data_IF_807402943193
#
_entry.id   IF_807402943193
#
_cell.length_a   1.000
_cell.length_b   1.000
_cell.length_c   1.000
_cell.angle_alpha   90.00
_cell.angle_beta   90.00
_cell.angle_gamma   90.00
#
_symmetry.space_group_name_H-M   'P 1'
#
loop_
_entity.id
_entity.type
_entity.pdbx_description
1 polymer ?
#
# COMPACT_ATOMS: atom_id res chain seq x y z
N UNK A 1 14.62 2.71 6.49
CA UNK A 1 15.75 4.18 5.69
C UNK A 1 15.88 4.98 6.62
N UNK A 2 17.24 5.50 6.32
CA UNK A 2 18.18 5.98 7.11
C UNK A 2 18.22 7.77 6.12
N UNK A 3 18.11 9.33 7.29
CA UNK A 3 19.05 10.37 6.19
C UNK A 3 19.59 10.90 7.69
N UNK A 4 19.90 12.12 7.44
CA UNK A 4 20.68 13.20 8.60
C UNK A 4 19.85 14.15 8.94
N UNK A 5 18.68 14.94 8.33
CA UNK A 5 17.67 15.25 9.09
C UNK A 5 16.30 14.91 8.18
N UNK A 6 15.06 15.76 9.39
CA UNK A 6 13.81 16.06 8.49
C UNK A 6 13.08 17.04 8.31
N UNK A 7 12.18 17.19 7.39
CA UNK A 7 11.61 15.95 6.49
C UNK A 7 12.58 15.58 5.58
N UNK A 8 12.26 14.13 5.47
CA UNK A 8 12.73 13.97 3.96
C UNK A 8 11.98 13.39 2.89
N UNK A 9 12.31 14.09 1.81
CA UNK A 9 12.17 13.70 0.33
C UNK A 9 12.55 12.62 -0.30
N UNK A 10 11.75 11.19 -0.43
CA UNK A 10 12.79 10.28 -1.51
C UNK A 10 12.33 10.49 -2.53
N UNK A 11 12.90 10.81 -3.56
CA UNK A 11 12.66 11.01 -5.32
C UNK A 11 11.51 9.98 -5.45
N UNK A 12 11.23 8.98 -5.41
CA UNK A 12 10.43 7.55 -6.00
C UNK A 12 10.29 6.46 -4.84
N UNK A 13 8.57 6.43 -4.77
CA UNK A 13 8.72 4.86 -3.68
C UNK A 13 7.93 4.11 -5.02
N UNK A 14 8.18 3.08 -4.47
CA UNK A 14 7.34 1.67 -5.56
C UNK A 14 6.91 1.03 -4.44
N UNK A 15 5.05 0.68 -4.97
CA UNK A 15 4.47 -0.46 -3.79
C UNK A 15 4.33 -1.46 -4.81
N UNK A 16 4.47 -2.53 -4.78
CA UNK A 16 3.86 -3.80 -5.92
C UNK A 16 3.00 -4.42 -4.94
N UNK A 17 2.17 -4.91 -5.36
CA UNK A 17 1.01 -5.83 -4.99
C UNK A 17 0.66 -7.10 -5.27
N UNK A 18 0.26 -8.19 -5.10
CA UNK A 18 -0.10 -9.07 -5.49
C UNK A 18 -0.99 -9.97 -4.81
N UNK A 19 -2.63 -9.72 -5.45
CA UNK A 19 -3.74 -10.28 -4.91
C UNK A 19 -4.24 -12.07 -4.74
N UNK A 20 -4.40 -12.53 -3.94
CA UNK A 20 -5.14 -13.90 -4.78
C UNK A 20 -6.29 -13.88 -3.93
N UNK A 21 -7.30 -14.06 -5.00
CA UNK A 21 -8.76 -14.61 -4.73
C UNK A 21 -9.28 -16.40 -4.82
N UNK A 22 -10.05 -16.21 -4.12
CA UNK A 22 -10.89 -17.04 -4.06
C UNK A 22 -11.88 -17.49 -5.27
N UNK A 23 -12.98 -18.33 -5.33
CA UNK A 23 -13.89 -18.22 -6.55
C UNK A 23 -14.89 -17.50 -6.28
N UNK A 24 -15.13 -17.58 -4.80
CA UNK A 24 -16.73 -16.87 -4.05
C UNK A 24 -16.00 -15.53 -4.00
N UNK A 25 -15.06 -15.06 -4.34
CA UNK A 25 -14.73 -13.40 -4.23
C UNK A 25 -14.37 -13.35 -5.89
N UNK A 26 -15.22 -13.57 -6.82
CA UNK A 26 -15.36 -13.38 -7.91
C UNK A 26 -16.27 -11.88 -8.44
N UNK A 27 -15.60 -11.11 -8.66
CA UNK A 27 -16.58 -9.65 -9.27
C UNK A 27 -15.78 -8.91 -9.06
N UNK A 28 -15.55 -7.33 -8.99
CA UNK A 28 -15.70 -6.13 -9.06
C UNK A 28 -15.08 -6.07 -7.15
N UNK A 29 -13.67 -5.10 -7.13
CA UNK A 29 -13.28 -5.18 -5.83
C UNK A 29 -12.49 -3.92 -5.62
N UNK A 30 -12.81 -3.44 -4.51
CA UNK A 30 -12.18 -1.83 -4.30
C UNK A 30 -11.00 -2.32 -3.36
N UNK A 31 -9.99 -2.02 -3.66
CA UNK A 31 -8.75 -1.77 -3.05
C UNK A 31 -8.60 -0.09 -2.36
N UNK A 32 -8.28 -0.39 -1.28
CA UNK A 32 -7.64 1.18 -0.52
C UNK A 32 -6.58 1.00 -0.41
N UNK A 33 -5.26 1.59 -0.27
CA UNK A 33 -4.06 1.99 0.18
C UNK A 33 -3.68 3.83 0.55
N UNK A 34 -3.39 3.40 2.52
CA UNK A 34 -3.48 4.35 2.89
C UNK A 34 -2.09 4.07 3.21
N UNK A 35 -1.39 5.25 3.44
CA UNK A 35 -0.01 5.68 4.42
C UNK A 35 0.04 6.46 5.45
N UNK A 36 -0.05 6.01 6.56
CA UNK A 36 -0.06 6.68 7.87
C UNK A 36 1.36 6.74 8.51
N UNK A 37 1.90 7.48 9.42
CA UNK A 37 2.57 7.59 10.12
C UNK A 37 2.32 6.84 11.78
N UNK A 38 3.35 6.95 12.59
CA UNK A 38 2.99 6.58 13.56
C UNK A 38 1.67 6.61 14.47
N UNK A 39 1.11 8.33 14.33
CA UNK A 39 -0.05 8.68 15.12
C UNK A 39 -0.92 8.44 14.08
N UNK A 40 -1.26 8.01 12.73
CA UNK A 40 -2.35 7.63 12.30
C UNK A 40 -2.50 8.55 11.40
N UNK A 41 -1.68 9.63 11.36
CA UNK A 41 -2.03 10.31 10.57
C UNK A 41 -1.33 10.45 8.87
N UNK A 42 -2.42 10.66 7.80
CA UNK A 42 -2.05 10.58 6.78
C UNK A 42 -0.97 11.13 6.27
N UNK A 43 -0.05 10.72 5.89
CA UNK A 43 0.93 11.18 5.01
C UNK A 43 1.07 11.66 3.26
N UNK A 44 -0.05 10.85 2.85
CA UNK A 44 -0.32 11.36 1.23
C UNK A 44 -2.17 10.91 1.63
N UNK A 45 -2.91 11.56 0.58
CA UNK A 45 -4.18 11.16 -0.06
C UNK A 45 -4.02 9.75 -0.19
N UNK A 46 -5.12 8.89 0.56
CA UNK A 46 -5.55 7.62 0.32
C UNK A 46 -5.87 7.49 -0.92
N UNK A 47 -5.23 6.07 -1.51
CA UNK A 47 -5.88 5.88 -2.85
C UNK A 47 -6.81 4.83 -3.38
N UNK A 48 -7.60 5.06 -3.63
CA UNK A 48 -8.64 3.85 -4.01
C UNK A 48 -8.89 3.51 -5.46
N UNK A 49 -8.66 2.40 -5.74
CA UNK A 49 -8.52 1.63 -6.80
C UNK A 49 -9.24 0.43 -6.60
N UNK A 50 -9.88 -0.16 -8.21
CA UNK A 50 -11.06 -1.22 -8.61
C UNK A 50 -10.53 -2.10 -9.40
N UNK A 51 -10.92 -3.46 -9.11
CA UNK A 51 -10.05 -4.23 -10.08
C UNK A 51 -11.16 -5.54 -10.04
N UNK A 52 -11.29 -6.11 -11.49
CA UNK A 52 -12.31 -6.80 -11.63
C UNK A 52 -11.57 -8.40 -11.75
N UNK A 53 -12.08 -9.36 -10.74
CA UNK A 53 -12.01 -10.55 -10.14
C UNK A 53 -12.21 -11.29 -11.51
N UNK A 54 -11.73 -11.89 -12.36
CA UNK A 54 -12.78 -13.19 -13.34
C UNK A 54 -12.06 -14.49 -13.35
N UNK A 55 -12.37 -15.62 -13.15
CA UNK A 55 -12.09 -16.39 -12.91
C UNK A 55 -12.34 -18.01 -14.09
N UNK A 56 -11.36 -18.46 -14.64
CA UNK A 56 -12.03 -19.61 -16.39
C UNK A 56 -12.79 -20.49 -15.30
N UNK A 57 -13.27 -21.35 -16.11
CA UNK A 57 -14.03 -22.41 -15.32
C UNK A 57 -13.22 -23.36 -14.29
N UNK A 58 -11.99 -23.80 -14.78
CA UNK A 58 -11.12 -24.55 -14.11
C UNK A 58 -10.10 -23.99 -13.31
N UNK A 59 -10.86 -22.31 -12.91
CA UNK A 59 -9.42 -21.97 -12.24
C UNK A 59 -10.34 -22.17 -10.31
N UNK A 60 -8.95 -22.31 -9.74
CA UNK A 60 -9.60 -22.46 -8.11
C UNK A 60 -9.41 -21.28 -7.70
N UNK A 61 -8.37 -20.51 -8.13
CA UNK A 61 -8.00 -19.36 -7.27
C UNK A 61 -7.56 -18.25 -8.62
N UNK A 62 -7.81 -16.84 -8.72
CA UNK A 62 -7.17 -15.97 -9.47
C UNK A 62 -6.42 -14.98 -8.53
N UNK A 63 -5.49 -14.13 -9.64
CA UNK A 63 -4.79 -13.31 -9.87
C UNK A 63 -4.64 -11.83 -9.62
N UNK A 64 -4.50 -10.62 -9.12
CA UNK A 64 -4.76 -9.53 -9.84
C UNK A 64 -3.15 -8.93 -9.11
N UNK A 65 -2.44 -7.80 -9.66
CA UNK A 65 -1.59 -7.20 -9.79
C UNK A 65 -1.74 -5.78 -9.79
N UNK A 66 -1.20 -4.89 -8.86
CA UNK A 66 -1.46 -3.67 -9.34
C UNK A 66 0.20 -2.94 -8.35
N UNK A 67 0.44 -1.98 -8.98
CA UNK A 67 2.01 -0.55 -8.36
C UNK A 67 1.36 0.36 -8.70
N UNK A 68 1.70 0.84 -7.47
CA UNK A 68 1.58 2.16 -7.24
C UNK A 68 3.14 2.57 -7.26
N UNK A 69 3.33 3.84 -7.60
CA UNK A 69 4.31 4.70 -7.87
C UNK A 69 4.27 6.11 -7.18
N UNK A 70 4.72 6.11 -6.20
CA UNK A 70 4.56 7.42 -5.23
C UNK A 70 5.87 8.57 -5.39
N UNK A 71 6.00 9.39 -6.81
CA UNK A 71 6.95 10.63 -7.09
C UNK A 71 7.40 11.78 -5.54
N UNK A 72 8.76 12.04 -5.13
CA UNK A 72 8.34 13.20 -4.59
C UNK A 72 7.53 12.53 -2.74
N UNK A 73 7.86 10.99 -2.41
CA UNK A 73 7.46 11.22 -1.24
C UNK A 73 8.11 11.94 0.22
N UNK A 74 7.07 12.72 0.93
CA UNK A 74 7.69 13.21 1.58
C UNK A 74 7.07 12.58 3.02
N UNK A 75 8.03 11.97 4.13
CA UNK A 75 7.96 11.80 5.66
C UNK A 75 8.88 12.89 6.57
N UNK A 76 8.09 13.67 6.64
CA UNK A 76 8.09 14.73 7.62
C UNK A 76 8.73 14.51 9.15
N UNK A 77 8.79 13.53 9.71
CA UNK A 77 9.42 12.97 10.76
C UNK A 77 10.51 11.74 10.47
N UNK A 78 11.26 11.31 11.66
CA UNK A 78 12.13 10.40 12.01
C UNK A 78 10.31 9.24 12.87
N UNK A 79 10.86 8.02 12.39
CA UNK A 79 9.79 7.17 13.43
C UNK A 79 9.12 5.97 12.49
N UNK A 80 8.18 5.37 12.77
CA UNK A 80 7.42 4.05 12.20
C UNK A 80 6.31 5.01 10.94
N UNK A 81 6.43 4.36 10.13
CA UNK A 81 5.02 4.40 8.90
C UNK A 81 4.44 2.86 8.63
N UNK A 82 3.30 3.55 7.94
CA UNK A 82 2.61 2.12 7.76
C UNK A 82 1.73 2.03 6.29
N UNK A 83 2.10 1.28 5.26
CA UNK A 83 1.33 1.68 4.22
C UNK A 83 0.05 0.17 4.44
N UNK A 84 -1.21 1.27 4.78
CA UNK A 84 -2.03 -0.38 4.74
C UNK A 84 -3.14 -0.41 3.97
N UNK A 85 -2.76 -2.23 3.27
CA UNK A 85 -3.95 -2.30 1.91
C UNK A 85 -5.49 -2.68 2.54
N UNK A 86 -6.04 -2.00 1.97
CA UNK A 86 -7.85 -2.69 1.91
C UNK A 86 -8.21 -3.31 1.06
N UNK A 87 -9.16 -4.43 1.28
CA UNK A 87 -10.01 -4.87 0.12
C UNK A 87 -11.52 -5.04 0.72
N UNK A 88 -12.25 -3.99 -0.69
CA UNK A 88 -13.93 -4.40 0.14
C UNK A 88 -14.04 -4.00 1.89
N UNK A 89 -13.51 -2.90 1.95
CA UNK A 89 -13.18 -2.19 3.66
C UNK A 89 -12.88 -2.86 4.50
N UNK A 90 -12.13 -4.37 3.83
CA UNK A 90 -11.70 -4.90 5.21
C UNK A 90 -10.03 -4.92 4.45
N UNK A 91 -8.97 -4.33 5.90
CA UNK A 91 -8.09 -4.65 6.50
C UNK A 91 -7.47 -5.73 5.88
N UNK A 92 -6.26 -6.13 5.19
CA UNK A 92 -5.63 -7.31 4.66
C UNK A 92 -4.39 -7.14 4.93
N UNK A 93 -3.33 -6.30 5.00
CA UNK A 93 -1.99 -6.28 5.05
C UNK A 93 -1.65 -4.48 5.04
N UNK A 94 -0.50 -4.86 6.32
CA UNK A 94 -0.09 -3.27 6.59
C UNK A 94 2.09 -3.92 6.54
N UNK A 95 2.73 -2.69 5.55
CA UNK A 95 4.07 -2.69 5.27
C UNK A 95 4.39 -1.69 6.29
N UNK A 96 5.62 -2.14 7.19
CA UNK A 96 6.08 -1.59 7.75
C UNK A 96 7.63 -0.54 7.13
N UNK A 97 7.25 1.11 7.43
CA UNK A 97 8.71 1.76 6.54
C UNK A 97 9.14 2.48 7.97
N UNK A 98 10.19 2.41 8.70
CA UNK A 98 11.14 2.96 9.61
C UNK A 98 12.07 3.82 8.98
N UNK A 99 11.57 5.45 9.24
CA UNK A 99 12.33 6.53 9.27
C UNK A 99 13.58 6.85 10.28
N UNK A 100 14.86 5.97 10.21
CA UNK A 100 15.99 6.70 11.33
C UNK A 100 17.02 7.52 11.15
N UNK A 101 17.27 8.64 12.09
CA UNK A 101 18.44 8.92 11.58
C UNK A 101 19.86 8.17 11.55
N UNK A 102 20.65 8.65 10.27
CA UNK A 102 21.66 8.40 9.71
C UNK A 102 22.61 8.41 11.54
N UNK A 103 23.73 7.45 11.31
CA UNK A 103 24.47 8.16 12.56
C UNK A 103 25.61 9.21 11.99
#
# INVERSE_FOLDING_TARGET
MNAREAPVTHPQCALAIKLRFERLEEGQKRIRIAFVDSDGASVMPTLDASTQVQFQPSDSSATTSLVLVIQQLRLPKFGEYSIDLAVDDRHEASIPLLVSRAP
#
